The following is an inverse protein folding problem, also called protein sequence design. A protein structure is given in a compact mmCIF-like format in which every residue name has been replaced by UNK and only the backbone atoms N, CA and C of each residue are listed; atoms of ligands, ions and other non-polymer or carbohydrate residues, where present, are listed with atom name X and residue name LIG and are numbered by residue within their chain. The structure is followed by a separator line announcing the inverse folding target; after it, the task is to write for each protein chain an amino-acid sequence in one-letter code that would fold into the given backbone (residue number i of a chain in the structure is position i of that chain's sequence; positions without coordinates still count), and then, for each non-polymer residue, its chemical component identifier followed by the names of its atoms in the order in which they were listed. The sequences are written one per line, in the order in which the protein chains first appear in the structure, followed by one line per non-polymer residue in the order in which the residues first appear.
data_IF_986887941287
#
_entry.id   IF_986887941287
#
_cell.length_a   1.000
_cell.length_b   1.000
_cell.length_c   1.000
_cell.angle_alpha   90.00
_cell.angle_beta   90.00
_cell.angle_gamma   90.00
#
_symmetry.space_group_name_H-M   'P 1'
#
loop_
_entity.id
_entity.type
_entity.pdbx_description
1 polymer ?
#
# COMPACT_ATOMS: atom_id res chain seq x y z
N UNK A 1 -14.11 13.82 7.60
CA UNK A 1 -12.27 13.86 6.93
C UNK A 1 -11.89 13.25 8.36
N UNK A 2 -12.11 11.85 8.86
CA UNK A 2 -11.55 11.29 9.95
C UNK A 2 -10.35 10.96 9.70
N UNK A 3 -9.00 11.84 10.13
CA UNK A 3 -8.03 11.52 10.51
C UNK A 3 -8.04 10.11 11.06
N UNK A 4 -8.00 9.08 10.99
CA UNK A 4 -7.33 8.35 11.67
C UNK A 4 -6.71 8.51 12.92
N UNK A 5 -6.51 8.19 14.13
CA UNK A 5 -5.52 8.72 15.18
C UNK A 5 -4.58 7.37 14.45
N UNK A 6 -3.60 7.81 13.78
CA UNK A 6 -2.08 7.38 13.71
C UNK A 6 -1.30 8.00 14.78
N UNK A 7 -1.19 7.10 15.36
CA UNK A 7 -0.33 7.13 16.13
C UNK A 7 1.25 7.58 15.36
N UNK A 8 1.34 9.34 15.81
CA UNK A 8 2.52 9.73 14.94
C UNK A 8 4.07 9.05 15.27
N UNK A 9 4.23 8.23 14.04
CA UNK A 9 5.64 8.22 13.75
C UNK A 9 6.32 9.14 13.85
N UNK A 10 7.78 9.34 14.97
CA UNK A 10 8.71 10.26 14.62
C UNK A 10 9.13 10.09 13.34
N UNK A 11 9.83 10.95 12.92
CA UNK A 11 10.70 10.85 11.52
C UNK A 11 11.70 9.39 11.30
N UNK A 12 12.13 9.19 12.72
CA UNK A 12 12.92 7.97 12.09
C UNK A 12 12.26 6.93 12.40
N UNK A 13 11.81 6.64 13.23
CA UNK A 13 10.39 5.42 13.36
C UNK A 13 9.62 5.29 12.13
N UNK A 14 9.24 6.54 11.23
CA UNK A 14 8.72 6.12 10.04
C UNK A 14 9.09 6.15 9.28
N UNK A 15 10.96 6.40 8.92
CA UNK A 15 11.34 6.34 7.97
C UNK A 15 11.88 4.55 8.17
N UNK A 16 12.51 4.12 9.63
CA UNK A 16 12.38 2.64 9.02
C UNK A 16 11.72 1.74 9.52
N UNK A 17 10.31 2.15 9.46
CA UNK A 17 8.98 1.15 9.32
C UNK A 17 8.82 1.34 7.64
N UNK A 18 9.01 2.49 6.84
CA UNK A 18 8.95 2.52 5.76
C UNK A 18 9.58 1.53 4.61
N UNK A 19 11.23 1.63 5.57
CA UNK A 19 12.10 0.19 5.11
C UNK A 19 11.68 -1.05 5.09
N UNK A 20 10.96 -1.28 6.16
CA UNK A 20 10.46 -2.49 6.88
C UNK A 20 9.61 -3.33 6.13
N UNK A 21 8.58 -2.85 5.85
CA UNK A 21 7.52 -3.26 5.01
C UNK A 21 7.72 -3.34 3.69
N UNK A 22 8.67 -3.07 2.79
CA UNK A 22 9.05 -3.69 1.26
C UNK A 22 9.05 -4.65 0.97
N UNK A 23 7.90 -5.21 0.13
CA UNK A 23 7.94 -7.20 -0.02
C UNK A 23 7.37 -7.76 0.82
N UNK A 24 6.15 -6.98 1.97
CA UNK A 24 5.17 -7.25 2.28
C UNK A 24 4.27 -7.24 1.70
N UNK A 25 2.80 -8.60 1.90
CA UNK A 25 1.74 -8.58 1.69
C UNK A 25 0.87 -7.43 2.26
N UNK A 26 -0.30 -6.83 1.60
CA UNK A 26 -1.38 -5.96 3.00
C UNK A 26 -2.23 -6.57 1.91
N UNK A 27 -3.26 -5.96 2.90
CA UNK A 27 -4.81 -5.97 3.07
C UNK A 27 -5.61 -4.84 1.99
N UNK A 28 -5.76 -5.20 0.83
CA UNK A 28 -6.34 -4.27 0.03
C UNK A 28 -7.57 -3.79 0.74
N UNK A 29 -8.29 -5.03 1.23
CA UNK A 29 -9.64 -4.59 1.75
C UNK A 29 -9.94 -3.26 2.91
N UNK A 30 -8.86 -3.12 3.23
CA UNK A 30 -9.06 -2.41 4.50
C UNK A 30 -7.88 -0.70 4.18
N UNK A 31 -6.58 -0.36 3.77
CA UNK A 31 -5.79 0.68 3.46
C UNK A 31 -4.53 0.18 2.92
N UNK A 32 -3.81 1.34 2.50
CA UNK A 32 -2.58 1.02 2.06
C UNK A 32 -1.53 1.89 2.88
N UNK A 33 -1.80 2.03 3.96
CA UNK A 33 -1.44 2.80 5.19
C UNK A 33 -0.81 1.96 6.20
N UNK A 34 1.07 2.04 6.56
CA UNK A 34 1.62 0.41 7.30
C UNK A 34 0.97 -0.37 8.36
N UNK A 35 -0.40 0.07 8.57
CA UNK A 35 -1.35 -0.66 9.68
C UNK A 35 -2.04 -1.99 9.05
N UNK A 36 -2.12 -1.88 7.56
CA UNK A 36 -2.59 -3.10 6.89
C UNK A 36 -1.41 -3.94 5.98
N UNK A 37 -0.42 -3.77 6.41
CA UNK A 37 1.10 -4.62 6.04
C UNK A 37 0.78 -5.64 6.72
N UNK A 38 0.81 -6.94 6.34
CA UNK A 38 0.40 -8.16 6.71
C UNK A 38 2.04 -8.89 6.84
N UNK A 39 2.61 -8.58 7.98
CA UNK A 39 4.00 -9.44 8.67
C UNK A 39 3.57 -10.92 8.31
N UNK A 40 4.21 -11.61 7.91
CA UNK A 40 4.15 -12.76 8.05
C UNK A 40 4.54 -13.22 9.49
N UNK A 41 4.13 -14.27 10.40
CA UNK A 41 4.39 -14.21 12.03
C UNK A 41 5.91 -15.02 11.99
N UNK A 42 6.83 -15.50 10.69
CA UNK A 42 7.79 -15.43 10.40
C UNK A 42 9.28 -14.58 10.28
N UNK A 43 8.16 -13.98 10.09
CA UNK A 43 8.99 -12.35 9.38
C UNK A 43 9.26 -12.28 8.20
N UNK A 44 8.75 -13.31 7.17
CA UNK A 44 9.47 -13.87 5.94
C UNK A 44 8.41 -12.54 4.77
N UNK A 45 9.34 -11.67 4.52
CA UNK A 45 9.04 -11.37 3.26
C UNK A 45 8.43 -12.00 1.98
N UNK A 46 7.71 -11.53 0.80
CA UNK A 46 6.72 -11.77 0.11
C UNK A 46 7.96 -12.19 -0.95
N UNK A 47 8.91 -11.46 -1.09
CA UNK A 47 10.23 -11.41 -1.93
C UNK A 47 10.83 -11.78 -1.49
N UNK A 48 12.27 -12.14 -2.13
CA UNK A 48 13.58 -12.11 -1.74
C UNK A 48 14.11 -10.85 -1.49
N UNK A 49 14.73 -10.25 -0.44
CA UNK A 49 16.19 -9.40 -0.71
C UNK A 49 17.39 -10.05 -0.23
N UNK A 50 18.67 -9.51 -1.01
CA UNK A 50 19.56 -9.90 -0.54
C UNK A 50 20.23 -9.80 0.86
N UNK A 51 20.45 -10.25 2.14
CA UNK A 51 20.69 -9.61 3.27
C UNK A 51 22.10 -9.80 3.41
N UNK A 52 23.64 -9.96 2.19
CA UNK A 52 24.49 -9.31 2.00
C UNK A 52 24.98 -8.40 1.89
N UNK A 53 24.04 -7.58 1.15
CA UNK A 53 24.82 -6.48 0.21
C UNK A 53 23.30 -5.12 1.17
N UNK A 54 23.69 -5.02 1.93
CA UNK A 54 22.89 -3.80 2.93
C UNK A 54 23.90 -2.53 2.58
N UNK A 55 23.47 -1.55 2.88
CA UNK A 55 23.80 -0.17 3.19
C UNK A 55 22.85 0.76 3.96
N UNK A 56 23.45 1.97 4.36
CA UNK A 56 23.35 3.18 5.42
C UNK A 56 22.08 3.90 4.21
N UNK A 57 20.67 3.83 4.33
CA UNK A 57 19.88 4.41 3.79
C UNK A 57 19.87 6.37 4.18
N UNK A 58 20.67 7.05 3.74
CA UNK A 58 20.25 8.85 4.26
C UNK A 58 19.04 9.34 3.45
N UNK A 59 18.00 9.83 4.18
CA UNK A 59 17.13 10.26 3.54
C UNK A 59 16.97 11.62 4.31
N UNK A 60 16.23 12.30 3.62
CA UNK A 60 15.73 14.01 3.63
C UNK A 60 15.62 14.66 5.30
N UNK A 61 16.26 15.56 5.92
CA UNK A 61 16.46 15.69 7.16
C UNK A 61 16.94 15.19 8.02
N UNK A 62 18.06 14.47 7.39
CA UNK A 62 19.56 13.74 7.97
C UNK A 62 18.95 12.45 9.07
N UNK A 63 18.29 11.76 8.62
CA UNK A 63 17.60 10.65 9.22
C UNK A 63 18.14 9.48 8.33
N UNK A 64 18.88 8.70 9.14
CA UNK A 64 19.77 7.64 8.59
C UNK A 64 18.91 6.08 9.44
N UNK A 65 18.80 5.39 7.86
CA UNK A 65 18.63 3.93 8.09
C UNK A 65 19.51 3.26 7.82
N UNK A 66 20.29 1.98 8.89
CA UNK A 66 21.43 1.34 8.67
C UNK A 66 20.22 -0.28 8.06
N UNK A 67 21.39 -0.75 7.51
CA UNK A 67 20.97 -2.14 7.48
C UNK A 67 20.20 -2.52 5.81
N UNK A 68 19.92 -1.54 5.48
CA UNK A 68 18.92 -1.32 4.26
C UNK A 68 19.58 -2.29 3.14
N UNK A 69 18.61 -2.99 2.30
CA UNK A 69 19.46 -4.18 1.27
C UNK A 69 19.64 -3.13 -0.23
N UNK A 70 20.30 -3.38 -0.80
CA UNK A 70 21.26 -2.72 -1.51
C UNK A 70 19.43 -1.88 -2.58
N UNK A 71 18.91 -3.08 -2.71
CA UNK A 71 18.02 -2.69 -3.89
C UNK A 71 16.93 -1.85 -3.43
N UNK A 72 16.82 -1.40 -2.26
CA UNK A 72 15.88 -0.46 -1.36
C UNK A 72 15.92 1.06 -1.76
N UNK A 73 15.65 1.90 -2.74
CA UNK A 73 16.10 3.18 -2.72
C UNK A 73 15.12 4.30 -2.22
N UNK A 74 15.63 5.60 -1.86
CA UNK A 74 14.80 6.57 -1.47
C UNK A 74 15.07 7.41 -2.68
N UNK A 75 13.74 7.70 -3.56
CA UNK A 75 13.27 8.56 -4.17
C UNK A 75 12.81 9.83 -3.89
N UNK A 76 12.67 10.86 -4.78
CA UNK A 76 11.96 12.24 -4.15
C UNK A 76 10.71 12.01 -3.82
N UNK A 77 10.27 13.11 -3.09
CA UNK A 77 8.98 12.86 -2.29
C UNK A 77 8.39 13.88 -3.50
N UNK A 78 7.30 14.44 -4.03
CA UNK A 78 6.33 15.16 -4.94
C UNK A 78 5.57 15.78 -3.91
N UNK A 79 4.69 16.90 -4.45
CA UNK A 79 3.91 17.80 -4.26
C UNK A 79 2.30 17.79 -5.44
N UNK A 80 1.37 17.14 -5.23
CA UNK A 80 0.57 17.25 -6.35
C UNK A 80 -0.87 17.81 -5.83
N UNK A 81 -1.11 18.37 -6.72
CA UNK A 81 -2.77 18.41 -6.16
C UNK A 81 -3.59 17.63 -7.13
N UNK A 82 -4.33 16.65 -6.49
CA UNK A 82 -5.03 15.94 -7.14
C UNK A 82 -6.80 16.36 -7.11
N UNK A 83 -7.69 16.45 -7.80
CA UNK A 83 -8.97 17.26 -7.82
C UNK A 83 -9.50 15.95 -8.94
N UNK A 84 -11.02 15.60 -8.72
CA UNK A 84 -11.92 14.80 -9.33
C UNK A 84 -12.93 15.83 -9.65
N UNK A 85 -13.67 15.40 -11.20
CA UNK A 85 -15.13 15.47 -11.24
C UNK A 85 -16.06 15.44 -10.50
N UNK A 86 -17.21 15.32 -10.82
CA UNK A 86 -18.45 14.89 -9.57
C UNK A 86 -18.74 13.89 -10.37
N UNK A 87 -18.20 12.34 -9.59
CA UNK A 87 -18.32 11.17 -10.41
C UNK A 87 -19.39 10.24 -9.49
N UNK A 88 -20.30 9.47 -10.32
CA UNK A 88 -20.40 8.31 -9.52
C UNK A 88 -19.88 7.25 -8.49
N UNK A 89 -20.25 6.49 -7.73
CA UNK A 89 -19.51 5.70 -6.46
C UNK A 89 -18.82 4.45 -7.21
N UNK A 90 -19.33 4.26 -8.35
CA UNK A 90 -18.35 3.12 -9.54
C UNK A 90 -17.41 3.51 -10.03
N UNK A 91 -17.88 5.24 -10.91
CA UNK A 91 -16.58 5.85 -11.60
C UNK A 91 -15.29 6.00 -10.48
N UNK A 92 -15.63 6.52 -9.31
CA UNK A 92 -14.83 7.03 -8.46
C UNK A 92 -13.94 5.96 -8.01
N UNK A 93 -14.84 4.87 -7.51
CA UNK A 93 -14.10 4.11 -7.03
C UNK A 93 -12.92 2.63 -7.91
N UNK A 94 -13.67 2.80 -9.52
CA UNK A 94 -12.30 2.84 -10.16
C UNK A 94 -11.60 3.46 -10.38
N UNK A 95 -11.76 4.86 -10.06
CA UNK A 95 -10.71 5.60 -10.43
C UNK A 95 -9.24 5.73 -9.03
N UNK A 96 -9.66 5.11 -8.10
CA UNK A 96 -9.06 4.64 -6.80
C UNK A 96 -8.21 3.40 -7.16
N UNK A 97 -8.83 2.45 -7.61
CA UNK A 97 -8.41 1.26 -8.03
C UNK A 97 -6.96 1.37 -9.75
N UNK A 98 -7.50 2.47 -9.95
CA UNK A 98 -6.29 2.31 -11.40
C UNK A 98 -5.12 3.21 -10.83
N UNK A 99 -5.26 4.08 -9.86
CA UNK A 99 -4.34 5.05 -9.12
C UNK A 99 -3.58 3.79 -8.64
N UNK A 100 -3.98 2.08 -8.05
CA UNK A 100 -2.84 1.53 -6.89
C UNK A 100 -3.02 -0.08 -7.84
N UNK A 101 -2.64 0.20 -9.94
CA UNK A 101 -2.71 -0.55 -11.03
C UNK A 101 -3.71 -1.79 -10.56
N UNK A 102 -5.04 -1.39 -9.91
CA UNK A 102 -6.24 -2.38 -10.32
C UNK A 102 -6.96 -2.41 -11.20
N UNK A 103 -7.56 -3.31 -11.51
CA UNK A 103 -8.96 -3.07 -12.59
C UNK A 103 -10.29 -3.10 -12.16
N UNK A 104 -11.50 -2.50 -12.74
CA UNK A 104 -12.66 -3.38 -12.12
C UNK A 104 -13.16 -2.15 -10.93
N UNK A 105 -14.25 -2.42 -10.77
CA UNK A 105 -15.13 -1.25 -9.96
C UNK A 105 -15.88 -1.52 -8.40
N UNK A 106 -14.83 -2.58 -7.86
CA UNK A 106 -15.13 -3.29 -6.64
C UNK A 106 -14.05 -1.75 -5.74
N UNK A 107 -14.84 -1.53 -4.62
CA UNK A 107 -13.99 -0.42 -4.04
C UNK A 107 -12.98 -1.02 -3.35
N UNK A 108 -11.68 -0.61 -3.16
CA UNK A 108 -10.64 -0.70 -2.63
C UNK A 108 -10.96 -0.07 -0.70
N UNK A 109 -10.18 -1.04 -0.09
CA UNK A 109 -9.97 0.22 1.28
C UNK A 109 -9.83 1.41 1.67
N UNK A 110 -8.98 2.12 0.62
CA UNK A 110 -8.32 2.97 0.30
C UNK A 110 -9.22 3.97 -0.13
N UNK A 111 -10.44 3.66 -1.03
CA UNK A 111 -11.92 3.94 -1.53
C UNK A 111 -12.57 4.43 -0.24
N UNK A 112 -12.99 3.17 0.65
CA UNK A 112 -13.85 3.51 1.72
C UNK A 112 -13.24 4.79 2.58
N UNK A 113 -12.33 4.64 2.99
CA UNK A 113 -10.88 5.20 4.15
C UNK A 113 -11.21 6.77 3.32
N UNK A 114 -11.34 7.17 2.15
CA UNK A 114 -11.54 8.21 1.79
C UNK A 114 -12.81 9.10 2.05
N UNK A 115 -13.81 8.86 1.65
CA UNK A 115 -15.06 8.73 1.95
C UNK A 115 -15.97 8.21 2.83
N UNK A 116 -15.13 7.46 3.87
CA UNK A 116 -15.73 7.02 5.18
C UNK A 116 -16.82 6.01 5.03
N UNK A 117 -17.12 5.27 4.03
CA UNK A 117 -17.64 4.17 3.74
C UNK A 117 -17.65 2.61 4.72
N UNK A 118 -18.25 2.65 5.41
CA UNK A 118 -18.11 1.83 6.04
C UNK A 118 -19.08 0.17 6.41
N UNK A 119 -20.04 0.70 5.25
CA UNK A 119 -21.17 -0.65 5.25
C UNK A 119 -20.70 -1.58 3.96
N UNK A 120 -21.65 -2.75 3.44
CA UNK A 120 -21.25 -3.20 2.30
C UNK A 120 -21.49 -2.13 1.22
N UNK A 121 -20.57 -2.60 0.31
CA UNK A 121 -20.36 -1.57 -0.76
C UNK A 121 -21.43 -1.53 -2.30
N UNK A 122 -22.55 -2.16 -1.97
CA UNK A 122 -23.72 -2.11 -2.55
C UNK A 122 -24.85 -1.54 -1.97
N UNK A 123 -24.67 -1.28 -0.32
CA UNK A 123 -25.58 -0.53 0.23
C UNK A 123 -25.46 1.43 -0.49
N UNK A 124 -23.60 0.90 -0.11
CA UNK A 124 -22.79 2.12 0.16
C UNK A 124 -23.35 3.24 -1.02
N UNK A 125 -22.73 2.53 -2.21
CA UNK A 125 -23.11 2.95 -3.70
C UNK A 125 -24.79 3.11 -4.19
N UNK A 126 -25.69 2.29 -2.99
CA UNK A 126 -27.05 2.80 -3.58
C UNK A 126 -27.48 3.81 -2.87
N UNK A 127 -26.79 4.12 -1.86
CA UNK A 127 -27.48 5.50 -1.20
C UNK A 127 -27.05 6.77 -1.52
N UNK A 128 -25.17 6.37 -2.59
CA UNK A 128 -24.20 7.43 -2.93
C UNK A 128 -24.76 8.10 -4.32
N UNK A 129 -25.14 9.69 -4.09
CA UNK A 129 -25.69 10.08 -5.54
C UNK A 129 -24.42 10.42 -6.54
N UNK A 130 -23.55 10.92 -5.82
CA UNK A 130 -22.13 11.51 -6.31
C UNK A 130 -21.01 11.65 -5.56
N UNK A 131 -19.86 11.54 -6.22
CA UNK A 131 -18.54 11.59 -4.77
C UNK A 131 -17.55 12.97 -5.71
N UNK A 132 -17.09 13.47 -5.26
CA UNK A 132 -15.84 14.08 -5.64
C UNK A 132 -15.16 14.30 -4.57
N UNK A 133 -13.38 14.74 -5.36
CA UNK A 133 -12.28 15.57 -3.96
C UNK A 133 -11.65 16.24 -4.84
N UNK A 134 -11.00 17.10 -3.75
CA UNK A 134 -10.17 17.84 -3.97
C UNK A 134 -8.65 18.27 -2.67
N UNK A 135 -7.78 17.86 -3.20
CA UNK A 135 -6.62 18.03 -2.36
C UNK A 135 -5.45 18.09 -2.62
N UNK A 136 -4.21 18.45 -1.66
CA UNK A 136 -2.70 18.74 -1.86
C UNK A 136 -2.31 17.34 -1.48
N UNK A 137 -1.85 16.38 -1.93
CA UNK A 137 -0.92 14.92 -1.52
C UNK A 137 0.30 15.58 -1.18
N UNK A 138 1.02 15.53 -0.68
CA UNK A 138 2.34 15.68 0.13
C UNK A 138 3.36 14.44 0.32
N UNK A 139 4.34 13.82 -0.30
CA UNK A 139 5.13 13.10 0.06
C UNK A 139 6.63 13.55 -0.12
N UNK A 140 7.25 13.11 1.38
CA UNK A 140 8.26 13.99 1.96
C UNK A 140 9.20 13.22 1.00
N UNK A 141 9.48 11.84 0.68
CA UNK A 141 10.39 10.75 0.15
C UNK A 141 9.18 9.92 -0.11
N UNK A 142 10.12 8.78 -1.16
CA UNK A 142 9.32 7.67 -1.40
C UNK A 142 10.30 6.73 -1.38
N UNK A 143 10.10 5.56 -0.29
CA UNK A 143 10.89 4.40 -0.49
C UNK A 143 10.44 3.10 -1.07
N UNK A 144 11.40 2.93 -2.35
CA UNK A 144 11.21 1.92 -3.33
C UNK A 144 11.78 0.88 -3.10
N UNK A 145 11.72 -0.08 -4.15
CA UNK A 145 12.38 -0.97 -4.91
C UNK A 145 12.69 -0.76 -6.04
N UNK A 146 13.97 -1.34 -6.28
CA UNK A 146 14.45 -0.99 -7.67
C UNK A 146 14.09 -2.63 -8.50
N UNK A 147 13.44 -1.78 -9.80
CA UNK A 147 12.65 -2.70 -9.99
C UNK A 147 13.14 -3.70 -11.29
N UNK A 148 14.23 -4.07 -10.77
CA UNK A 148 15.18 -5.37 -11.17
C UNK A 148 14.83 -6.40 -10.14
N UNK A 149 15.02 -7.16 -11.18
CA UNK A 149 14.91 -9.14 -10.82
C UNK A 149 14.73 -9.40 -9.24
N UNK A 150 13.02 -8.77 -9.29
CA UNK A 150 12.42 -9.29 -7.81
C UNK A 150 11.81 -10.54 -8.13
N UNK A 151 12.46 -11.73 -6.94
CA UNK A 151 11.96 -12.90 -7.30
C UNK A 151 11.14 -13.33 -5.85
N UNK A 152 10.37 -14.39 -5.77
CA UNK A 152 9.27 -14.51 -4.82
C UNK A 152 10.02 -15.22 -4.10
N UNK A 153 9.91 -15.55 -2.71
CA UNK A 153 10.37 -16.33 -1.39
C UNK A 153 9.97 -17.83 -2.22
N UNK A 154 10.67 -18.76 -1.79
CA UNK A 154 10.29 -20.26 -1.73
C UNK A 154 9.24 -20.78 -1.05
N UNK A 155 8.85 -19.89 -0.22
CA UNK A 155 7.74 -20.46 0.99
C UNK A 155 6.33 -19.99 0.05
N UNK A 156 6.69 -19.01 -0.54
CA UNK A 156 5.17 -18.44 -1.34
C UNK A 156 5.23 -19.33 -2.29
N UNK A 157 6.52 -19.47 -3.15
CA UNK A 157 6.12 -20.32 -4.51
C UNK A 157 5.18 -21.69 -4.06
N UNK A 158 5.85 -22.59 -3.03
CA UNK A 158 5.56 -23.64 -2.63
C UNK A 158 3.96 -23.11 -2.07
N UNK A 159 3.28 -22.21 -1.82
CA UNK A 159 2.05 -21.83 -0.82
C UNK A 159 1.14 -21.42 -2.00
N UNK A 160 1.40 -21.14 -3.46
CA UNK A 160 0.53 -21.03 -4.62
C UNK A 160 0.54 -22.06 -5.06
N UNK A 161 -1.26 -23.13 -5.23
CA UNK A 161 -1.45 -24.09 -5.76
C UNK A 161 -1.51 -24.09 -7.33
N UNK A 162 -0.87 -25.35 -7.80
CA UNK A 162 -0.71 -25.16 -8.90
C UNK A 162 -2.14 -25.11 -9.99
N UNK A 163 -3.08 -25.48 -9.14
CA UNK A 163 -4.39 -24.78 -9.99
C UNK A 163 -5.25 -24.31 -9.03
N UNK A 164 -6.26 -23.91 -10.15
CA UNK A 164 -7.51 -22.82 -9.08
C UNK A 164 -8.53 -23.79 -8.66
N UNK A 165 -8.64 -24.07 -7.81
CA UNK A 165 -9.79 -24.45 -7.33
C UNK A 165 -10.87 -23.41 -5.79
N UNK A 166 -11.82 -22.97 -6.31
CA UNK A 166 -12.25 -22.00 -5.56
C UNK A 166 -12.77 -23.04 -3.99
N UNK A 167 -13.04 -24.14 -4.04
CA UNK A 167 -13.87 -24.75 -2.80
C UNK A 167 -12.79 -25.23 -1.95
N UNK A 168 -11.37 -25.99 -2.46
CA UNK A 168 -9.92 -26.35 -2.16
C UNK A 168 -9.12 -24.77 -1.15
N UNK A 169 -9.85 -23.88 -1.43
CA UNK A 169 -8.96 -22.61 -0.88
C UNK A 169 -9.74 -21.75 0.13
N UNK A 170 -10.84 -22.38 0.38
CA UNK A 170 -11.87 -21.53 0.89
C UNK A 170 -12.14 -22.37 2.36
N UNK A 171 -11.68 -23.65 2.25
CA UNK A 171 -10.81 -24.29 3.95
C UNK A 171 -9.97 -23.46 4.56
#
# INVERSE_FOLDING_TARGET
MSMALNSRLDPQSAAEKAVSVIGLGYDLTNDLRFSACKPDPSSSRLIELDPTLTRELVLPGGIVVGNVPSGIRCDKGERTRLRSDVLTFNQMSEKFNQEVSLSGKIPSGQFNSMFEFRGGWQKDAASTKSLAFEGWFISLYNIALERSHITLSNEVKQKVPATWDPAALAE
#
